data_IF_687024732946
#
_entry.id   IF_687024732946
#
_cell.length_a   1.000
_cell.length_b   1.000
_cell.length_c   1.000
_cell.angle_alpha   90.00
_cell.angle_beta   90.00
_cell.angle_gamma   90.00
#
_symmetry.space_group_name_H-M   'P 1'
#
loop_
_entity.id
_entity.type
_entity.pdbx_description
1 polymer ?
#
# COMPACT_ATOMS: atom_id res chain seq x y z
N UNK A 1 4.01 -22.74 11.33
CA UNK A 1 4.85 -22.13 12.08
C UNK A 1 5.27 -20.68 11.16
N UNK A 2 5.90 -20.78 9.83
CA UNK A 2 6.64 -20.04 8.69
C UNK A 2 5.43 -19.39 8.06
N UNK A 3 4.06 -19.82 7.76
CA UNK A 3 3.37 -19.49 7.21
C UNK A 3 2.28 -18.37 7.95
N UNK A 4 2.00 -18.58 9.36
CA UNK A 4 1.16 -18.22 10.09
C UNK A 4 1.93 -17.15 10.39
N UNK A 5 3.18 -17.15 10.81
CA UNK A 5 4.32 -15.65 10.93
C UNK A 5 4.08 -14.97 9.76
N UNK A 6 3.83 -15.12 8.60
CA UNK A 6 3.89 -14.67 7.12
C UNK A 6 2.77 -13.51 7.09
N UNK A 7 1.73 -14.52 7.57
CA UNK A 7 0.26 -13.29 7.82
C UNK A 7 0.33 -12.10 8.42
N UNK A 8 1.40 -12.38 9.78
CA UNK A 8 1.36 -11.28 10.86
C UNK A 8 2.19 -10.21 10.16
N UNK A 9 2.56 -10.54 9.38
CA UNK A 9 3.67 -9.39 8.65
C UNK A 9 3.80 -9.08 6.89
N UNK A 10 2.90 -8.20 6.84
CA UNK A 10 2.91 -8.20 5.08
C UNK A 10 4.15 -7.90 4.38
N UNK A 11 4.60 -6.82 5.18
CA UNK A 11 6.36 -6.39 4.93
C UNK A 11 7.20 -7.89 4.62
N UNK A 12 7.17 -8.85 4.71
CA UNK A 12 7.84 -10.14 4.59
C UNK A 12 7.88 -10.67 4.11
N UNK A 13 6.10 -10.78 3.52
CA UNK A 13 6.03 -11.50 2.25
C UNK A 13 6.26 -10.46 1.04
N UNK A 14 5.73 -9.62 1.03
CA UNK A 14 6.69 -8.36 -0.05
C UNK A 14 8.07 -8.78 -0.05
N UNK A 15 8.61 -8.76 0.74
CA UNK A 15 10.45 -9.08 0.82
C UNK A 15 10.59 -10.68 0.13
N UNK A 16 10.39 -11.33 0.96
CA UNK A 16 10.03 -12.84 0.45
C UNK A 16 9.82 -13.03 -1.17
N UNK A 17 8.96 -12.69 -1.88
CA UNK A 17 8.31 -11.94 -3.24
C UNK A 17 9.78 -11.44 -4.03
N UNK A 18 9.95 -10.36 -3.22
CA UNK A 18 11.24 -9.88 -3.90
C UNK A 18 12.18 -10.74 -4.00
N UNK A 19 12.54 -11.34 -2.72
CA UNK A 19 13.96 -12.43 -3.08
C UNK A 19 13.54 -13.53 -4.27
N UNK A 20 12.21 -13.90 -4.31
CA UNK A 20 11.89 -14.93 -5.53
C UNK A 20 11.83 -14.39 -6.84
N UNK A 21 11.85 -13.19 -7.10
CA UNK A 21 12.37 -12.04 -8.30
C UNK A 21 13.87 -12.24 -8.85
N UNK A 22 14.24 -11.73 -7.72
CA UNK A 22 15.49 -12.03 -7.74
C UNK A 22 16.30 -13.24 -8.61
N UNK A 23 15.75 -14.19 -7.93
CA UNK A 23 16.03 -15.73 -8.36
C UNK A 23 16.02 -15.77 -10.13
N UNK A 24 15.20 -14.87 -10.79
CA UNK A 24 14.69 -14.72 -12.12
C UNK A 24 15.60 -14.40 -12.67
N UNK A 25 16.43 -12.94 -12.58
CA UNK A 25 17.58 -12.45 -12.56
C UNK A 25 18.57 -13.43 -13.54
N UNK A 26 19.34 -13.98 -13.18
CA UNK A 26 20.28 -14.70 -13.54
C UNK A 26 19.54 -15.44 -14.84
N UNK A 27 18.22 -15.99 -14.70
CA UNK A 27 17.86 -16.68 -16.18
C UNK A 27 17.90 -15.88 -17.17
N UNK A 28 17.10 -14.82 -16.91
CA UNK A 28 17.10 -13.64 -17.89
C UNK A 28 17.80 -13.02 -18.84
N UNK A 29 19.31 -13.03 -17.91
CA UNK A 29 20.60 -12.57 -18.26
C UNK A 29 21.18 -13.81 -19.28
N UNK A 30 21.09 -14.96 -18.82
CA UNK A 30 21.56 -16.41 -19.79
C UNK A 30 20.61 -16.17 -20.97
N UNK A 31 19.22 -15.74 -21.04
CA UNK A 31 18.78 -15.58 -22.05
C UNK A 31 18.95 -14.35 -22.66
N UNK A 32 19.65 -13.61 -22.54
CA UNK A 32 20.07 -12.34 -23.48
C UNK A 32 18.86 -10.99 -23.70
N UNK A 33 18.12 -11.08 -22.45
CA UNK A 33 16.95 -10.46 -22.51
C UNK A 33 16.68 -8.96 -21.39
N UNK A 34 17.59 -8.25 -21.29
CA UNK A 34 17.92 -6.96 -20.93
C UNK A 34 17.06 -6.29 -20.35
N UNK A 35 15.91 -5.66 -21.29
CA UNK A 35 15.04 -5.02 -21.03
C UNK A 35 14.25 -5.70 -20.40
N UNK A 36 13.67 -6.63 -19.99
CA UNK A 36 12.89 -7.80 -19.07
C UNK A 36 13.78 -7.85 -17.84
N UNK A 37 14.92 -7.71 -17.72
CA UNK A 37 16.25 -7.84 -16.61
C UNK A 37 15.70 -6.54 -15.83
N UNK A 38 16.01 -4.92 -17.15
CA UNK A 38 15.92 -3.92 -16.39
C UNK A 38 14.60 -3.63 -15.08
N UNK A 39 13.33 -4.34 -16.30
CA UNK A 39 11.77 -4.22 -15.20
C UNK A 39 12.02 -4.71 -14.32
N UNK A 40 12.15 -6.03 -14.20
CA UNK A 40 12.66 -6.26 -13.13
C UNK A 40 13.21 -5.95 -11.81
N UNK A 41 14.13 -5.74 -12.13
CA UNK A 41 15.09 -4.59 -11.11
C UNK A 41 14.08 -3.59 -10.24
N UNK A 42 13.56 -3.08 -11.13
CA UNK A 42 12.72 -1.59 -10.94
C UNK A 42 11.58 -1.92 -9.81
N UNK A 43 11.40 -3.63 -10.63
CA UNK A 43 10.15 -3.87 -9.44
C UNK A 43 10.59 -4.11 -8.34
N UNK A 44 11.91 -5.11 -7.86
CA UNK A 44 12.36 -5.46 -6.94
C UNK A 44 13.09 -4.24 -6.05
N UNK A 45 13.22 -2.97 -6.72
CA UNK A 45 13.31 -2.33 -6.11
C UNK A 45 12.21 -1.72 -5.20
N UNK A 46 10.86 -1.33 -5.86
CA UNK A 46 10.02 -0.89 -5.54
C UNK A 46 9.44 -1.82 -4.57
N UNK A 47 9.25 -3.51 -4.39
CA UNK A 47 8.48 -4.04 -3.27
C UNK A 47 9.83 -4.38 -2.26
N UNK A 48 11.24 -3.86 -2.86
CA UNK A 48 11.86 -3.99 -1.64
C UNK A 48 11.81 -2.79 -0.50
N UNK A 49 11.79 -1.40 -1.05
CA UNK A 49 11.54 -0.12 -0.26
C UNK A 49 10.04 -0.17 0.65
N UNK A 50 9.33 -0.88 0.48
CA UNK A 50 8.49 -0.81 2.15
C UNK A 50 8.76 -2.01 3.08
N UNK A 51 9.78 -2.75 2.47
CA UNK A 51 10.48 -3.35 3.85
C UNK A 51 11.11 -2.66 4.89
N UNK A 52 11.71 -1.21 4.25
CA UNK A 52 12.53 -0.61 5.44
C UNK A 52 11.16 0.00 6.06
N UNK A 53 10.29 0.12 5.94
CA UNK A 53 9.31 0.58 7.07
C UNK A 53 8.92 -0.44 7.97
N UNK A 54 9.25 -2.12 7.74
CA UNK A 54 9.22 -2.81 9.05
C UNK A 54 10.45 -2.82 10.13
N UNK A 55 11.94 -2.09 9.59
CA UNK A 55 12.80 -2.15 10.70
C UNK A 55 12.80 -0.64 11.12
N UNK A 56 11.73 0.49 10.81
CA UNK A 56 11.30 1.55 11.54
C UNK A 56 10.50 1.32 12.78
N UNK A 57 9.80 0.38 12.70
CA UNK A 57 8.58 -0.26 13.62
C UNK A 57 9.52 -0.31 14.99
N UNK A 58 10.58 -0.67 15.12
CA UNK A 58 11.71 -1.05 16.33
C UNK A 58 11.68 0.28 17.12
N UNK A 59 11.30 1.63 16.61
CA UNK A 59 11.78 2.93 16.86
C UNK A 59 10.55 3.54 17.99
N UNK A 60 10.81 3.75 18.86
CA UNK A 60 9.51 4.68 19.96
C UNK A 60 9.22 5.03 19.11
N UNK A 61 9.19 6.59 18.27
CA UNK A 61 8.47 7.62 18.05
C UNK A 61 8.32 7.03 16.58
N UNK A 62 8.46 6.40 15.49
CA UNK A 62 8.32 5.76 14.59
C UNK A 62 7.61 4.75 14.46
N UNK A 63 7.29 3.44 15.30
CA UNK A 63 7.06 2.53 15.31
C UNK A 63 5.33 2.44 15.35
N UNK A 64 4.79 3.42 16.11
CA UNK A 64 3.31 3.31 16.20
C UNK A 64 2.74 4.10 15.30
N UNK A 65 3.39 5.21 14.45
CA UNK A 65 3.00 5.37 13.07
C UNK A 65 3.01 4.70 11.96
N UNK A 66 4.14 4.04 11.63
CA UNK A 66 4.16 2.56 10.43
C UNK A 66 2.93 1.93 11.06
N UNK A 67 2.82 1.16 12.03
CA UNK A 67 1.60 0.36 12.26
C UNK A 67 0.63 0.67 12.07
N UNK A 68 0.07 1.96 12.43
CA UNK A 68 -1.16 3.00 11.92
C UNK A 68 -1.40 2.89 10.72
N UNK A 69 -0.42 3.44 9.49
CA UNK A 69 -0.02 3.01 8.23
C UNK A 69 -0.50 2.16 7.20
N UNK A 70 0.18 0.76 8.25
CA UNK A 70 -0.68 -0.77 7.55
C UNK A 70 -1.53 -0.77 7.92
N UNK A 71 -2.03 -0.51 9.06
CA UNK A 71 -3.61 -0.49 9.27
C UNK A 71 -4.59 -0.08 8.21
N UNK A 72 -4.30 1.38 8.05
CA UNK A 72 -4.90 1.90 7.22
C UNK A 72 -4.97 1.58 6.00
N UNK A 73 -3.97 1.16 5.16
CA UNK A 73 -3.73 0.75 3.61
C UNK A 73 -4.44 -0.42 3.71
N UNK A 74 -4.39 -1.46 4.81
CA UNK A 74 -5.28 -3.16 4.10
C UNK A 74 -6.69 -3.14 5.33
N UNK A 75 -6.71 -2.36 6.01
CA UNK A 75 -8.43 -2.25 6.30
C UNK A 75 -9.18 -1.36 5.36
N UNK A 76 -8.55 0.06 5.38
CA UNK A 76 -9.68 1.20 4.75
C UNK A 76 -9.58 1.42 3.52
N UNK A 77 -8.61 1.52 3.16
CA UNK A 77 -8.14 1.76 1.94
C UNK A 77 -8.20 0.93 0.95
N UNK A 78 -8.57 -0.28 0.80
CA UNK A 78 -8.95 -1.34 0.04
C UNK A 78 -9.91 -1.74 -0.34
N UNK A 79 -10.51 -1.17 0.93
CA UNK A 79 -12.49 -1.35 1.14
C UNK A 79 -12.90 -0.42 0.36
N UNK A 80 -12.78 0.68 0.31
CA UNK A 80 -12.75 2.15 -0.19
C UNK A 80 -12.16 1.91 -2.04
N UNK A 81 -10.89 1.39 -2.00
CA UNK A 81 -10.30 1.10 -3.08
C UNK A 81 -11.32 0.14 -4.28
N UNK A 82 -11.53 -0.46 -3.62
CA UNK A 82 -12.47 -1.88 -4.65
C UNK A 82 -13.67 -0.88 -4.75
N UNK A 83 -14.50 0.36 -4.65
CA UNK A 83 -15.58 1.00 -4.97
C UNK A 83 -15.10 1.91 -6.24
N UNK A 84 -13.74 2.29 -5.48
CA UNK A 84 -13.51 3.86 -6.33
C UNK A 84 -12.82 2.84 -8.18
N UNK A 85 -12.39 1.78 -7.67
CA UNK A 85 -11.87 0.67 -9.12
C UNK A 85 -13.19 0.25 -9.99
N UNK A 86 -14.68 -0.02 -9.25
CA UNK A 86 -15.27 -0.26 -10.31
C UNK A 86 -15.88 0.72 -10.96
N UNK A 87 -16.73 2.05 -10.26
CA UNK A 87 -16.15 3.53 -11.07
C UNK A 87 -15.47 3.57 -11.90
N UNK A 88 -14.09 3.44 -11.82
CA UNK A 88 -13.33 3.82 -13.17
C UNK A 88 -13.09 3.18 -13.90
N UNK A 89 -13.60 1.65 -13.96
CA UNK A 89 -13.54 0.87 -14.94
C UNK A 89 -14.93 0.70 -15.56
N UNK A 90 -15.96 1.07 -14.97
CA UNK A 90 -17.43 1.64 -15.94
C UNK A 90 -17.10 2.74 -16.29
N UNK A 91 -16.79 3.80 -15.48
CA UNK A 91 -16.09 5.67 -16.62
C UNK A 91 -15.74 5.06 -17.89
N UNK A 92 -14.88 4.80 -17.47
CA UNK A 92 -13.60 4.50 -18.75
C UNK A 92 -14.27 3.60 -20.25
N UNK A 93 -14.55 2.40 -20.05
CA UNK A 93 -15.63 2.07 -21.09
C UNK A 93 -16.28 2.98 -21.80
N UNK A 94 -16.95 3.82 -21.02
CA UNK A 94 -17.85 4.99 -21.84
C UNK A 94 -16.89 5.96 -22.39
N UNK A 95 -16.20 6.21 -21.36
CA UNK A 95 -15.20 7.48 -22.43
C UNK A 95 -14.07 6.97 -23.60
N UNK A 96 -14.11 5.79 -23.58
CA UNK A 96 -13.46 4.48 -24.08
C UNK A 96 -14.41 4.61 -25.76
N UNK A 97 -15.41 4.62 -25.71
CA UNK A 97 -16.72 4.91 -26.66
C UNK A 97 -16.49 6.28 -27.50
N UNK A 98 -16.58 6.89 -26.65
CA UNK A 98 -16.61 8.49 -26.90
C UNK A 98 -15.38 9.23 -27.33
N UNK A 99 -14.32 9.06 -27.25
CA UNK A 99 -13.15 8.88 -27.66
C UNK A 99 -12.87 7.96 -29.43
N UNK A 100 -13.75 7.43 -29.46
CA UNK A 100 -13.57 6.93 -30.83
C UNK A 100 -14.27 8.07 -32.16
N UNK A 101 -15.01 8.72 -31.32
CA UNK A 101 -15.62 9.69 -32.45
C UNK A 101 -14.57 11.18 -32.03
N UNK A 102 -13.12 11.04 -32.07
CA UNK A 102 -12.41 12.01 -31.75
C UNK A 102 -11.33 12.28 -33.02
N UNK A 103 -12.14 13.65 -33.13
CA UNK A 103 -11.44 14.03 -35.30
C UNK A 103 -10.21 15.26 -34.31
N UNK A 104 -9.07 15.01 -34.93
CA UNK A 104 -7.73 16.17 -35.13
C UNK A 104 -8.05 16.46 -36.39
N UNK A 105 -8.07 17.86 -36.26
CA UNK A 105 -8.02 18.97 -37.27
C UNK A 105 -6.04 19.17 -37.98
N UNK A 106 -5.67 18.17 -37.64
CA UNK A 106 -4.13 17.97 -37.98
C UNK A 106 -3.65 17.08 -39.02
N UNK A 107 -4.82 16.03 -38.58
CA UNK A 107 -4.66 15.38 -39.46
C UNK A 107 -5.47 15.24 -41.07
N UNK A 108 -4.85 14.68 -42.04
CA UNK A 108 -5.80 14.43 -42.98
C UNK A 108 -6.56 13.86 -43.49
N UNK A 109 -7.81 13.97 -44.08
CA UNK A 109 -9.16 13.45 -44.10
C UNK A 109 -8.57 11.73 -44.46
N UNK A 110 -9.15 10.89 -43.62
CA UNK A 110 -8.64 9.00 -44.21
C UNK A 110 -6.97 8.78 -43.88
N UNK A 111 -6.59 9.47 -42.80
CA UNK A 111 -5.38 8.77 -41.57
C UNK A 111 -6.18 8.76 -40.33
N UNK A 112 -5.53 7.23 -39.61
CA UNK A 112 -6.43 6.69 -38.76
C UNK A 112 -6.05 7.77 -37.02
N UNK A 113 -6.93 8.40 -36.96
CA UNK A 113 -6.13 9.27 -35.91
C UNK A 113 -5.87 8.83 -34.39
N UNK A 114 -5.68 7.28 -34.17
CA UNK A 114 -5.28 6.32 -32.90
C UNK A 114 -3.99 7.07 -32.05
N UNK A 115 -3.19 7.52 -33.15
CA UNK A 115 -1.85 7.99 -32.62
C UNK A 115 -2.15 9.44 -32.11
N UNK A 116 -2.83 10.54 -32.27
CA UNK A 116 -3.24 11.75 -31.89
C UNK A 116 -4.62 11.67 -30.63
N UNK A 117 -5.10 10.12 -30.81
CA UNK A 117 -5.89 10.40 -29.54
C UNK A 117 -6.08 10.44 -28.28
N UNK A 118 -6.24 11.21 -27.54
CA UNK A 118 -5.79 10.51 -25.98
C UNK A 118 -5.98 9.42 -25.34
N UNK A 119 -7.05 8.72 -25.67
CA UNK A 119 -7.67 7.86 -25.17
C UNK A 119 -8.07 6.53 -26.05
N UNK A 120 -6.78 6.01 -27.00
CA UNK A 120 -6.76 5.02 -28.01
C UNK A 120 -7.20 3.71 -27.73
N UNK A 121 -7.18 3.19 -26.59
CA UNK A 121 -7.50 1.65 -26.05
C UNK A 121 -8.03 1.92 -25.10
N UNK A 122 -8.89 0.49 -24.57
CA UNK A 122 -9.52 0.38 -23.15
C UNK A 122 -8.63 0.39 -22.04
N UNK A 123 -7.15 0.06 -22.15
CA UNK A 123 -6.56 0.36 -20.92
C UNK A 123 -6.09 2.03 -20.68
N UNK A 124 -5.44 2.60 -21.47
CA UNK A 124 -5.41 3.90 -21.78
C UNK A 124 -6.46 4.92 -21.00
N UNK A 125 -7.71 4.12 -21.46
CA UNK A 125 -9.15 4.94 -20.69
C UNK A 125 -9.19 4.79 -18.91
N UNK A 126 -8.65 3.24 -18.75
CA UNK A 126 -8.76 3.44 -17.59
C UNK A 126 -7.65 3.93 -16.81
N UNK A 127 -6.60 4.49 -17.12
CA UNK A 127 -5.21 5.40 -16.97
C UNK A 127 -5.80 6.73 -17.20
N UNK A 128 -6.50 7.31 -18.35
CA UNK A 128 -6.75 8.54 -18.32
C UNK A 128 -7.69 8.90 -17.49
N UNK A 129 -8.66 8.07 -16.51
CA UNK A 129 -9.86 8.12 -15.83
C UNK A 129 -9.00 8.25 -14.10
N UNK A 130 -8.20 7.99 -14.12
CA UNK A 130 -7.13 7.73 -13.11
C UNK A 130 -6.57 9.24 -13.14
N UNK A 131 -5.91 9.65 -13.72
CA UNK A 131 -5.56 10.88 -13.83
C UNK A 131 -6.45 11.76 -14.10
N UNK A 132 -7.39 11.84 -14.82
CA UNK A 132 -8.40 13.18 -14.24
C UNK A 132 -9.00 12.84 -13.18
N UNK A 133 -9.23 11.89 -12.18
CA UNK A 133 -9.26 11.98 -10.60
C UNK A 133 -8.08 12.60 -9.66
N UNK A 134 -7.13 12.82 -10.35
CA UNK A 134 -5.60 13.14 -9.62
C UNK A 134 -5.27 14.56 -10.04
N UNK A 135 -6.36 15.35 -10.86
CA UNK A 135 -6.76 16.69 -10.90
C UNK A 135 -5.28 17.00 -12.38
N UNK A 136 -5.37 16.14 -13.01
CA UNK A 136 -4.41 16.01 -14.23
C UNK A 136 -5.66 15.67 -15.69
N UNK A 137 -7.14 16.75 -15.22
CA UNK A 137 -7.73 16.39 -16.09
C UNK A 137 -7.92 18.18 -17.32
N UNK A 138 -7.06 18.71 -17.34
CA UNK A 138 -7.01 20.24 -18.21
C UNK A 138 -6.66 19.41 -19.73
N UNK A 139 -5.69 18.77 -19.92
CA UNK A 139 -5.96 18.15 -21.06
C UNK A 139 -6.71 17.31 -21.74
N UNK A 140 -7.45 16.23 -21.21
CA UNK A 140 -8.86 15.46 -21.74
C UNK A 140 -9.81 16.21 -21.29
N UNK A 141 -9.80 17.71 -20.70
CA UNK A 141 -11.14 18.43 -21.24
C UNK A 141 -11.32 19.05 -21.97
N UNK A 142 -10.15 19.83 -22.44
CA UNK A 142 -9.91 20.44 -23.91
C UNK A 142 -10.54 19.16 -24.99
N UNK A 143 -9.88 17.88 -24.74
CA UNK A 143 -10.00 16.87 -26.09
C UNK A 143 -12.00 16.68 -25.76
N UNK A 144 -12.12 17.03 -25.25
CA UNK A 144 -14.07 16.89 -25.52
C UNK A 144 -14.80 17.43 -26.60
N UNK A 145 -13.50 19.00 -26.51
CA UNK A 145 -14.39 19.80 -27.96
C UNK A 145 -14.09 19.30 -29.14
N UNK A 146 -13.30 18.17 -29.45
CA UNK A 146 -12.60 17.46 -30.35
C UNK A 146 -13.57 16.02 -30.62
N UNK A 147 -14.72 15.99 -29.71
CA UNK A 147 -15.34 14.25 -30.37
C UNK A 147 -16.77 14.44 -30.22
N UNK A 148 -17.48 14.24 -31.43
CA UNK A 148 -19.00 14.13 -31.76
C UNK A 148 -19.94 14.39 -30.59
N UNK A 149 -19.79 14.05 -29.18
CA UNK A 149 -20.39 13.42 -28.59
C UNK A 149 -19.91 14.60 -26.79
N UNK A 150 -19.78 15.66 -27.66
CA UNK A 150 -19.04 16.92 -26.59
C UNK A 150 -20.07 17.12 -25.63
N UNK A 151 -21.14 17.31 -25.44
CA UNK A 151 -22.03 17.56 -24.39
C UNK A 151 -21.88 16.08 -23.19
N UNK A 152 -22.35 14.90 -23.99
CA UNK A 152 -22.35 14.11 -23.30
C UNK A 152 -20.88 13.63 -22.60
N UNK A 153 -19.81 14.30 -23.06
CA UNK A 153 -18.71 13.88 -22.16
C UNK A 153 -18.60 14.34 -21.34
N UNK A 154 -19.03 16.10 -21.72
CA UNK A 154 -18.49 16.89 -20.53
C UNK A 154 -20.29 16.58 -19.49
N UNK A 155 -20.99 16.25 -19.61
CA UNK A 155 -22.10 15.86 -18.37
C UNK A 155 -21.39 14.79 -17.33
N UNK A 156 -20.91 13.34 -18.35
CA UNK A 156 -20.36 12.33 -17.67
C UNK A 156 -18.90 12.58 -16.88
N UNK A 157 -18.49 13.86 -16.98
CA UNK A 157 -16.90 14.12 -16.43
C UNK A 157 -17.76 15.38 -15.25
N UNK A 158 -18.44 15.95 -15.13
CA UNK A 158 -19.09 16.37 -13.81
C UNK A 158 -19.86 15.48 -13.25
N UNK A 159 -20.32 14.42 -13.57
CA UNK A 159 -20.94 13.53 -12.99
C UNK A 159 -19.92 12.00 -12.54
N UNK A 160 -19.09 11.79 -12.88
CA UNK A 160 -17.64 11.53 -12.31
C UNK A 160 -17.21 11.85 -11.54
N UNK A 161 -16.61 13.39 -11.66
CA UNK A 161 -15.93 13.81 -10.39
C UNK A 161 -16.48 14.10 -9.21
N UNK A 162 -18.15 14.64 -9.16
CA UNK A 162 -18.86 14.27 -7.91
C UNK A 162 -18.54 13.32 -7.23
N UNK A 163 -19.09 12.07 -7.76
CA UNK A 163 -19.01 10.95 -7.72
C UNK A 163 -17.54 10.32 -6.88
N UNK A 164 -16.29 10.86 -7.68
CA UNK A 164 -15.34 10.12 -7.15
C UNK A 164 -14.40 11.29 -6.14
N UNK A 165 -15.49 12.93 -5.90
CA UNK A 165 -14.78 13.91 -4.71
C UNK A 165 -15.74 13.35 -3.81
N UNK A 166 -17.07 12.32 -3.45
CA UNK A 166 -17.62 12.19 -2.16
C UNK A 166 -16.79 10.85 -1.72
N UNK A 167 -16.34 9.81 -2.79
CA UNK A 167 -15.54 8.80 -2.43
C UNK A 167 -14.36 8.61 -2.12
N UNK A 168 -13.61 9.63 -2.52
CA UNK A 168 -12.66 10.66 -1.84
C UNK A 168 -12.52 11.17 -0.59
N UNK A 169 -13.41 11.88 -0.39
CA UNK A 169 -13.86 12.49 0.61
C UNK A 169 -14.34 11.61 1.81
N UNK A 170 -15.23 10.82 2.03
CA UNK A 170 -15.71 9.64 2.93
C UNK A 170 -14.82 8.15 2.61
N UNK A 171 -13.29 8.12 1.76
CA UNK A 171 -12.08 8.01 2.11
C UNK A 171 -11.55 7.99 3.57
N UNK A 172 -11.06 9.56 3.17
CA UNK A 172 -10.64 10.48 3.92
C UNK A 172 -10.87 10.31 5.24
N UNK A 173 -12.52 10.64 5.65
CA UNK A 173 -12.99 10.85 6.90
C UNK A 173 -13.09 9.23 7.44
N UNK A 174 -13.30 8.36 7.37
CA UNK A 174 -13.50 7.27 7.50
C UNK A 174 -11.84 6.50 8.03
N UNK A 175 -10.76 7.12 7.15
CA UNK A 175 -9.25 7.21 7.48
C UNK A 175 -9.11 8.03 9.00
N UNK A 176 -9.37 9.07 9.02
CA UNK A 176 -9.20 9.93 9.79
C UNK A 176 -9.57 9.26 10.96
N UNK A 177 -11.29 9.16 11.39
CA UNK A 177 -12.13 8.95 11.99
C UNK A 177 -11.76 7.77 12.90
N UNK A 178 -11.64 6.43 12.13
CA UNK A 178 -10.38 5.22 12.50
C UNK A 178 -9.11 5.57 13.25
N UNK A 179 -8.59 6.30 12.68
CA UNK A 179 -7.18 6.73 13.36
C UNK A 179 -7.37 7.34 14.84
N UNK A 180 -8.03 8.41 14.70
CA UNK A 180 -8.33 9.13 16.02
C UNK A 180 -8.47 8.35 17.15
N UNK A 181 -9.75 7.15 17.16
CA UNK A 181 -9.74 6.57 17.84
C UNK A 181 -8.92 5.43 18.28
N UNK A 182 -8.33 4.54 17.35
CA UNK A 182 -6.66 4.16 17.59
C UNK A 182 -5.28 4.67 18.36
N UNK A 183 -5.35 6.09 18.05
CA UNK A 183 -4.52 7.19 18.73
C UNK A 183 -4.43 7.01 20.14
N UNK A 184 -6.05 7.25 20.47
CA UNK A 184 -6.24 7.05 21.95
C UNK A 184 -5.58 5.78 22.46
N UNK A 185 -5.94 4.69 22.08
CA UNK A 185 -5.78 3.92 22.78
C UNK A 185 -3.81 2.96 22.61
N UNK A 186 -3.32 4.06 21.62
CA UNK A 186 -1.90 3.67 21.40
C UNK A 186 -1.08 3.25 22.51
N UNK A 187 -0.70 4.03 23.34
CA UNK A 187 0.07 3.82 24.33
C UNK A 187 0.53 2.33 24.88
N UNK A 188 -0.62 2.01 24.62
CA UNK A 188 -0.86 -0.26 25.85
C UNK A 188 -0.07 -0.79 23.95
N UNK A 189 -0.56 -0.47 22.96
CA UNK A 189 -0.77 -0.81 21.73
C UNK A 189 1.24 -1.08 21.20
N UNK A 190 1.78 0.45 21.34
CA UNK A 190 3.16 0.28 21.46
C UNK A 190 3.73 -0.88 22.37
N UNK A 191 3.86 -1.01 23.42
CA UNK A 191 4.32 -2.13 24.44
C UNK A 191 3.93 -3.69 23.93
N UNK A 192 2.89 -3.66 23.44
CA UNK A 192 2.68 -4.66 23.11
C UNK A 192 3.21 -4.82 21.34
N UNK A 193 3.22 -3.92 21.01
CA UNK A 193 4.17 -4.33 19.89
C UNK A 193 5.80 -4.49 19.72
N UNK A 194 6.34 -3.73 21.06
CA UNK A 194 7.58 -4.17 21.00
C UNK A 194 7.84 -5.64 21.89
N UNK A 195 7.27 -5.74 22.91
CA UNK A 195 7.35 -6.77 23.57
C UNK A 195 7.01 -8.41 22.49
N UNK A 196 6.00 -7.87 21.63
CA UNK A 196 5.87 -9.13 19.84
C UNK A 196 7.46 -9.25 19.30
N UNK A 197 7.91 -7.82 19.64
CA UNK A 197 9.06 -8.16 18.28
C UNK A 197 10.69 -8.47 19.31
N UNK A 198 10.41 -8.57 20.28
CA UNK A 198 11.45 -8.94 21.55
C UNK A 198 11.27 -10.27 21.84
N UNK A 199 9.97 -11.20 21.44
CA UNK A 199 9.47 -12.48 21.29
C UNK A 199 10.07 -13.03 20.48
N UNK A 200 9.83 -12.48 18.95
CA UNK A 200 10.13 -13.13 17.69
C UNK A 200 11.93 -13.30 17.93
N UNK A 201 12.59 -11.94 18.25
CA UNK A 201 14.05 -11.91 18.29
C UNK A 201 15.09 -12.86 19.29
N UNK A 202 13.93 -13.27 20.38
CA UNK A 202 14.68 -14.03 21.10
C UNK A 202 13.85 -15.65 20.71
N UNK A 203 12.74 -15.92 19.88
CA UNK A 203 12.85 -17.28 19.29
C UNK A 203 13.98 -17.74 17.81
N UNK A 204 14.63 -16.87 17.59
CA UNK A 204 15.90 -16.55 16.73
C UNK A 204 17.13 -17.08 16.80
N UNK A 205 17.32 -16.71 18.87
CA UNK A 205 18.73 -16.80 19.95
C UNK A 205 18.67 -18.74 19.61
N UNK A 206 19.92 -19.43 19.53
CA UNK A 206 19.78 -20.96 19.79
C UNK A 206 18.96 -21.35 21.25
N UNK A 207 18.34 -22.37 21.77
CA UNK A 207 17.54 -22.57 22.79
C UNK A 207 18.62 -22.57 24.30
N UNK A 208 20.14 -23.45 23.77
CA UNK A 208 20.87 -23.09 25.17
C UNK A 208 21.50 -21.41 25.00
N UNK A 209 21.31 -20.77 24.60
CA UNK A 209 22.00 -19.17 24.72
C UNK A 209 20.36 -18.63 25.40
N UNK A 210 18.99 -19.06 24.88
CA UNK A 210 18.43 -18.54 25.15
C UNK A 210 18.31 -19.30 27.35
N UNK A 211 18.53 -20.57 27.49
CA UNK A 211 18.37 -20.60 28.62
C UNK A 211 19.61 -20.22 29.52
N UNK A 212 20.57 -19.71 29.07
CA UNK A 212 21.91 -18.96 29.94
C UNK A 212 21.10 -17.74 29.85
N UNK A 213 20.49 -17.27 29.31
CA UNK A 213 20.72 -15.75 29.29
C UNK A 213 19.16 -15.76 30.25
N UNK A 214 17.91 -16.61 30.08
CA UNK A 214 17.07 -16.93 31.46
C UNK A 214 17.43 -17.02 32.80
N UNK A 215 18.80 -17.96 33.03
CA UNK A 215 19.17 -18.09 34.14
C UNK A 215 20.07 -17.16 34.84
N UNK A 216 20.47 -15.79 33.99
CA UNK A 216 20.60 -14.78 34.47
C UNK A 216 19.69 -13.76 35.19
N UNK A 217 18.65 -13.83 34.71
CA UNK A 217 18.05 -12.79 35.09
C UNK A 217 16.79 -13.61 36.40
N UNK A 218 16.63 -14.78 36.48
CA UNK A 218 16.03 -15.58 37.00
C UNK A 218 16.42 -15.92 38.41
N UNK A 219 15.74 -15.74 39.68
CA UNK A 219 16.24 -16.10 41.23
C UNK A 219 15.53 -17.56 41.30
N UNK A 220 16.49 -18.43 41.86
CA UNK A 220 15.58 -19.54 42.99
C UNK A 220 14.79 -19.47 43.84
N UNK A 221 13.68 -19.88 43.87
CA UNK A 221 12.84 -19.90 45.16
C UNK A 221 13.26 -20.96 45.81
N UNK A 222 12.42 -20.97 47.32
CA UNK A 222 12.68 -22.04 48.19
C UNK A 222 12.03 -23.26 47.51
N UNK A 223 11.22 -23.02 46.75
CA UNK A 223 10.90 -24.17 46.22
C UNK A 223 11.04 -24.73 45.32
N UNK A 224 12.36 -24.44 44.24
CA UNK A 224 13.63 -25.12 44.03
C UNK A 224 13.44 -24.99 42.37
N UNK A 225 11.94 -23.68 42.11
CA UNK A 225 11.20 -23.26 40.60
C UNK A 225 12.26 -21.96 40.70
N UNK A 226 12.91 -21.67 39.54
CA UNK A 226 12.93 -20.75 39.41
C UNK A 226 12.40 -18.85 38.72
N UNK A 227 12.52 -17.92 39.00
CA UNK A 227 10.94 -16.99 38.80
C UNK A 227 11.58 -15.73 38.82
N UNK A 228 10.96 -14.75 37.94
CA UNK A 228 11.44 -13.56 37.60
C UNK A 228 11.20 -12.55 38.93
N UNK A 229 12.40 -12.10 39.34
CA UNK A 229 11.93 -11.00 41.08
C UNK A 229 12.15 -10.15 40.23
N UNK A 230 10.67 -9.03 40.22
CA UNK A 230 10.64 -7.67 39.63
C UNK A 230 10.02 -6.78 41.28
N UNK A 231 10.49 -5.55 41.02
CA UNK A 231 10.35 -4.64 42.11
C UNK A 231 9.70 -3.74 41.21
N UNK A 232 8.36 -3.81 41.73
CA UNK A 232 7.30 -2.70 41.79
C UNK A 232 7.70 -1.33 42.33
N UNK A 233 7.78 -0.50 41.69
CA UNK A 233 8.41 1.09 41.87
C UNK A 233 6.92 1.33 41.42
N UNK A 234 6.03 1.38 42.72
CA UNK A 234 4.49 2.41 42.71
C UNK A 234 4.86 3.60 43.47
N UNK A 235 5.24 4.65 42.26
CA UNK A 235 4.92 5.68 42.63
C UNK A 235 3.78 6.15 42.95
N UNK A 236 3.87 6.29 44.32
CA UNK A 236 2.19 6.55 45.03
C UNK A 236 2.22 7.94 44.68
N UNK A 237 1.30 8.90 43.52
CA UNK A 237 1.27 9.67 43.57
C UNK A 237 0.34 10.52 44.77
N UNK A 238 1.09 11.34 45.75
CA UNK A 238 0.18 11.57 46.93
C UNK A 238 -0.22 13.13 46.34
N UNK A 239 -1.84 13.01 46.29
CA UNK A 239 -2.35 14.06 46.17
C UNK A 239 -1.92 15.31 45.48
#
# INVERSE_FOLDING_TARGET
>A
MFIENLMTAPSRVMFLFSCLLMMIMPILRFKCKEEMEDIFAVVIMLTTAPYFLFFCRGFKTVGPFVVMIYRMIMGDLLRFGTIYLVFVMGFSQSYYIIFLSFDNPLTPDGIDDSISNPIPNSIEAVMAMFFMSLTNFGDYYGAFDRTEHQSEAKLMFVIYMGIVAILLVNMLIAMMGNTYQKIAETRNEWQRQWARIVLVVERGVSPSERLKKLMWYSQPMSDGRRALVLRLNQTVSII
#
